data_IF_001948736903
#
_entry.id   IF_001948736903
#
_cell.length_a   1.000
_cell.length_b   1.000
_cell.length_c   1.000
_cell.angle_alpha   90.00
_cell.angle_beta   90.00
_cell.angle_gamma   90.00
#
_symmetry.space_group_name_H-M   'P 1'
#
loop_
_entity.id
_entity.type
_entity.pdbx_description
1 polymer ?
#
# COMPACT_ATOMS: atom_id res chain seq x y z
N UNK A 1 6.36 9.41 6.00
CA UNK A 1 6.73 10.99 6.75
C UNK A 1 7.32 11.58 5.76
N UNK A 2 6.89 12.62 5.48
CA UNK A 2 8.24 13.49 4.65
C UNK A 2 9.32 14.26 5.35
N UNK A 3 10.34 14.21 4.83
CA UNK A 3 11.42 15.19 5.85
C UNK A 3 12.35 15.93 4.46
N UNK A 4 12.27 16.97 5.28
CA UNK A 4 12.07 18.26 4.23
C UNK A 4 13.70 19.08 4.47
N UNK A 5 14.52 18.33 4.97
CA UNK A 5 16.05 18.24 4.84
C UNK A 5 16.19 17.76 3.54
N UNK A 6 16.09 16.11 3.36
CA UNK A 6 16.56 15.75 2.15
C UNK A 6 15.87 15.38 0.88
N UNK A 7 14.44 16.32 1.64
CA UNK A 7 13.14 16.08 0.52
C UNK A 7 12.85 13.98 -0.02
N UNK A 8 12.57 13.74 1.02
CA UNK A 8 12.67 12.18 0.86
C UNK A 8 11.35 11.94 1.86
N UNK A 9 10.47 11.09 1.77
CA UNK A 9 9.82 10.15 2.26
C UNK A 9 9.95 8.80 2.90
N UNK A 10 9.94 8.95 3.79
CA UNK A 10 10.19 7.72 4.68
C UNK A 10 9.04 6.42 4.87
N UNK A 11 9.10 5.67 4.50
CA UNK A 11 8.06 4.75 4.38
C UNK A 11 8.31 3.44 5.32
N UNK A 12 8.51 3.80 6.73
CA UNK A 12 8.69 2.48 7.42
C UNK A 12 10.12 2.28 7.43
N UNK A 13 10.89 1.19 5.86
CA UNK A 13 11.78 0.52 5.92
C UNK A 13 12.40 1.18 5.27
N UNK A 14 12.42 2.11 4.35
CA UNK A 14 12.51 2.80 3.36
C UNK A 14 12.44 4.10 2.83
N UNK A 15 13.52 4.53 2.61
CA UNK A 15 13.04 5.96 1.78
C UNK A 15 13.32 6.00 0.49
N UNK A 16 12.29 6.75 -0.14
CA UNK A 16 11.19 7.03 -1.35
C UNK A 16 12.02 8.53 -1.29
N UNK A 17 12.13 8.43 -3.40
CA UNK A 17 12.66 9.83 -3.46
C UNK A 17 11.66 9.98 -4.64
N UNK A 18 10.47 11.23 -4.48
CA UNK A 18 9.79 11.71 -5.25
C UNK A 18 10.26 12.44 -6.61
N UNK A 19 11.22 12.98 -6.94
CA UNK A 19 11.78 13.69 -7.92
C UNK A 19 12.18 12.35 -8.90
N UNK A 20 12.82 11.53 -8.39
CA UNK A 20 12.86 10.43 -9.31
C UNK A 20 12.27 9.20 -9.47
N UNK A 21 10.64 8.90 -8.69
CA UNK A 21 9.66 8.29 -8.57
C UNK A 21 10.16 6.70 -8.36
N UNK A 22 11.31 6.06 -6.94
CA UNK A 22 11.70 5.23 -6.58
C UNK A 22 12.64 5.05 -4.98
N UNK A 23 12.70 4.35 -4.71
CA UNK A 23 13.28 4.03 -3.50
C UNK A 23 14.89 4.82 -3.69
N UNK A 24 15.40 5.47 -2.57
CA UNK A 24 17.40 4.94 -2.72
C UNK A 24 17.88 4.15 -1.88
N UNK A 25 17.36 3.08 -1.97
CA UNK A 25 17.92 1.83 -1.19
C UNK A 25 17.13 0.50 -1.80
N UNK A 26 18.15 -0.33 -2.04
CA UNK A 26 17.58 -1.63 -2.50
C UNK A 26 16.87 -2.24 -1.80
N UNK A 27 15.78 -2.78 -1.54
CA UNK A 27 14.72 -3.98 -0.88
C UNK A 27 15.33 -5.44 -0.27
N UNK A 28 15.02 -5.85 0.32
CA UNK A 28 15.55 -7.33 0.62
C UNK A 28 15.41 -8.31 -0.31
N UNK A 29 16.39 -9.20 -0.76
CA UNK A 29 16.30 -10.17 -1.63
C UNK A 29 15.14 -10.93 -1.37
N UNK A 30 14.69 -11.38 -0.12
CA UNK A 30 13.77 -11.89 -0.06
C UNK A 30 12.24 -11.41 -0.33
N UNK A 31 11.54 -10.36 -1.07
CA UNK A 31 11.04 -9.85 -1.70
C UNK A 31 11.04 -9.52 -3.13
N UNK A 32 12.02 -10.38 -3.88
CA UNK A 32 12.57 -11.13 -4.87
C UNK A 32 11.06 -11.53 -5.93
N UNK A 33 10.37 -10.77 -6.81
CA UNK A 33 9.26 -11.51 -7.37
C UNK A 33 9.91 -12.25 -9.04
N UNK A 34 10.03 -13.44 -8.66
CA UNK A 34 10.31 -13.68 -10.30
C UNK A 34 9.56 -14.15 -11.12
N UNK A 35 7.71 -14.53 -10.88
CA UNK A 35 6.84 -13.96 -11.70
C UNK A 35 6.80 -12.61 -12.09
N UNK A 36 7.27 -11.93 -11.92
CA UNK A 36 7.02 -10.09 -12.25
C UNK A 36 7.97 -9.56 -12.68
N UNK A 37 7.90 -8.69 -13.88
CA UNK A 37 9.01 -8.03 -14.21
C UNK A 37 9.17 -6.58 -13.02
N UNK A 38 8.51 -6.30 -12.55
CA UNK A 38 8.85 -5.06 -11.57
C UNK A 38 9.28 -5.86 -10.50
N UNK A 39 8.88 -7.20 -10.13
CA UNK A 39 9.76 -7.99 -8.81
C UNK A 39 11.01 -8.65 -8.85
N UNK A 40 11.68 -8.37 -9.89
CA UNK A 40 12.71 -7.99 -10.25
C UNK A 40 13.57 -6.60 -10.05
N UNK A 41 12.92 -5.16 -9.97
CA UNK A 41 13.70 -4.40 -9.80
C UNK A 41 13.66 -3.76 -8.09
N UNK A 42 14.38 -3.74 -7.15
CA UNK A 42 14.39 -4.33 -5.85
C UNK A 42 14.16 -2.60 -5.82
N UNK A 43 14.38 -1.26 -6.41
CA UNK A 43 14.29 -0.14 -6.03
C UNK A 43 12.86 0.60 -6.33
N UNK A 44 12.11 -0.71 -7.14
CA UNK A 44 10.78 0.06 -7.73
C UNK A 44 9.85 0.85 -6.73
N UNK A 45 9.27 1.53 -6.68
CA UNK A 45 7.91 1.95 -5.86
C UNK A 45 6.68 1.88 -6.83
N UNK A 46 5.51 0.95 -5.90
CA UNK A 46 4.30 0.51 -6.58
C UNK A 46 4.52 -0.02 -8.32
N UNK A 47 5.51 -0.91 -8.31
CA UNK A 47 5.32 -1.21 -9.71
C UNK A 47 5.47 -0.66 -10.69
N UNK A 48 5.89 1.00 -10.58
CA UNK A 48 5.79 1.79 -11.65
C UNK A 48 4.35 2.45 -11.56
N UNK A 49 3.58 1.72 -10.75
CA UNK A 49 2.25 2.31 -10.82
C UNK A 49 1.43 3.01 -9.67
N UNK A 50 2.45 4.59 -9.09
CA UNK A 50 2.14 5.16 -8.08
C UNK A 50 0.33 5.87 -8.48
N UNK A 51 -0.21 5.72 -9.26
CA UNK A 51 -1.59 6.13 -9.61
C UNK A 51 -2.53 5.10 -8.70
N UNK A 52 -2.59 3.73 -9.34
CA UNK A 52 -3.08 3.01 -8.78
C UNK A 52 -2.80 2.19 -7.59
N UNK A 53 -1.26 1.88 -7.10
CA UNK A 53 -1.18 1.38 -6.26
C UNK A 53 -0.18 2.20 -4.80
N UNK A 54 -0.17 1.81 -3.90
CA UNK A 54 0.31 2.10 -2.58
C UNK A 54 1.43 1.67 -2.13
N UNK A 55 2.24 1.89 -1.28
CA UNK A 55 3.81 0.77 -0.87
C UNK A 55 3.25 1.25 0.51
N UNK A 56 2.31 0.91 1.82
CA UNK A 56 2.53 1.20 3.48
C UNK A 56 3.69 1.03 4.05
N UNK A 57 4.27 -0.19 3.65
CA UNK A 57 5.72 -0.76 4.50
C UNK A 57 6.24 -0.44 4.52
N UNK A 58 6.60 0.24 3.02
CA UNK A 58 8.06 0.31 2.04
C UNK A 58 8.13 -0.78 1.53
N UNK A 59 7.97 -2.05 1.52
CA UNK A 59 8.08 -3.27 0.81
C UNK A 59 7.23 -4.15 0.01
N UNK A 60 5.93 -3.50 -0.25
CA UNK A 60 4.65 -4.16 -0.71
C UNK A 60 3.48 -2.94 -1.63
N UNK A 61 3.84 -3.60 -2.71
CA UNK A 61 2.19 -2.70 -3.28
C UNK A 61 1.15 -3.19 -3.36
N UNK A 62 0.45 -2.58 -2.63
CA UNK A 62 -1.10 -2.77 -3.02
C UNK A 62 -1.93 -1.85 -3.69
N UNK A 63 -2.96 -2.84 -4.43
CA UNK A 63 -3.91 -1.77 -5.35
C UNK A 63 -4.67 -1.05 -4.39
N UNK A 64 -5.11 0.24 -4.90
CA UNK A 64 -5.74 1.31 -3.93
C UNK A 64 -7.25 1.28 -3.74
N UNK A 65 -7.38 0.60 -5.52
CA UNK A 65 -9.05 -0.03 -5.46
C UNK A 65 -9.51 -1.14 -4.55
N UNK A 66 -8.46 -2.23 -4.86
CA UNK A 66 -9.35 -3.07 -3.72
C UNK A 66 -9.22 -2.79 -2.31
N UNK A 67 -7.96 -1.92 -1.56
CA UNK A 67 -8.25 -1.46 -0.44
C UNK A 67 -9.51 -0.67 -0.18
N UNK A 68 -9.77 0.59 -1.04
CA UNK A 68 -11.06 1.40 -1.00
C UNK A 68 -12.26 0.06 -0.80
N UNK A 69 -12.14 -0.68 -1.81
CA UNK A 69 -13.67 -1.67 -2.09
C UNK A 69 -14.15 -2.38 -0.62
N UNK A 70 -12.38 -3.00 -0.02
CA UNK A 70 -12.54 -3.88 0.91
C UNK A 70 -13.56 -3.16 2.49
N UNK A 71 -12.91 -1.53 2.65
CA UNK A 71 -13.63 -0.42 3.62
C UNK A 71 -15.17 -0.52 3.06
N UNK A 72 -15.22 -0.14 2.14
CA UNK A 72 -16.91 0.00 1.59
C UNK A 72 -17.81 -1.44 2.25
N UNK A 73 -17.30 -2.66 1.89
CA UNK A 73 -18.25 -3.86 2.15
C UNK A 73 -17.87 -4.18 3.69
N UNK A 74 -17.04 -3.81 4.02
CA UNK A 74 -17.02 -4.01 5.36
C UNK A 74 -18.04 -3.10 5.93
N UNK A 75 -17.57 -1.84 5.96
CA UNK A 75 -18.94 -1.08 6.18
C UNK A 75 -20.72 -1.28 6.02
N UNK A 76 -20.87 -1.64 4.82
CA UNK A 76 -22.01 -2.16 4.39
C UNK A 76 -22.57 -3.29 5.73
N UNK A 77 -21.50 -4.28 5.76
CA UNK A 77 -21.46 -5.43 6.86
C UNK A 77 -22.26 -5.37 8.09
N UNK A 78 -20.93 -4.22 8.49
CA UNK A 78 -21.48 -3.84 10.24
C UNK A 78 -22.68 -3.03 10.02
N UNK A 79 -22.84 -2.21 8.88
CA UNK A 79 -24.10 -1.42 9.04
C UNK A 79 -25.33 -2.89 9.29
N UNK A 80 -25.57 -3.43 8.27
CA UNK A 80 -26.30 -4.81 8.21
C UNK A 80 -26.46 -5.99 9.32
N UNK A 81 -25.51 -5.94 9.96
CA UNK A 81 -25.41 -6.81 11.06
C UNK A 81 -25.58 -5.78 12.26
N UNK A 82 -25.13 -4.57 12.55
CA UNK A 82 -25.98 -4.01 13.36
C UNK A 82 -27.65 -4.17 13.54
N UNK A 83 -28.09 -3.81 12.68
CA UNK A 83 -29.38 -3.81 12.33
C UNK A 83 -30.67 -4.80 12.29
N UNK A 84 -29.71 -5.80 12.14
CA UNK A 84 -29.95 -7.35 12.18
C UNK A 84 -29.85 -7.69 13.86
N UNK A 85 -29.05 -7.51 14.57
CA UNK A 85 -28.86 -7.45 16.03
C UNK A 85 -30.13 -6.32 16.94
N UNK A 86 -29.97 -5.34 16.18
CA UNK A 86 -31.65 -4.59 16.75
C UNK A 86 -32.30 -4.70 16.57
N UNK A 87 -33.04 -5.49 15.73
CA UNK A 87 -34.22 -6.27 15.49
C UNK A 87 -34.82 -7.21 16.48
N UNK A 88 -33.88 -8.19 15.96
CA UNK A 88 -33.58 -9.27 16.99
C UNK A 88 -33.93 -9.34 18.53
N UNK A 89 -33.61 -8.17 18.87
CA UNK A 89 -33.50 -8.21 20.61
C UNK A 89 -34.87 -7.38 21.21
N UNK A 90 -36.22 -7.40 20.15
CA UNK A 90 -37.17 -6.87 20.48
C UNK A 90 -38.44 -8.69 19.76
#
# INVERSE_FOLDING_TARGET
MYDEESKLYCLISRYYDPEIGRFISQDSVEYIEPSSISGLNLYVYCCNDPINMYDPSGNFAISATLFISSIVVGSLISVVTSFYSSIKKW
#
